data_IF_773539016484
#
_entry.id   IF_773539016484
#
_cell.length_a   1.000
_cell.length_b   1.000
_cell.length_c   1.000
_cell.angle_alpha   90.00
_cell.angle_beta   90.00
_cell.angle_gamma   90.00
#
_symmetry.space_group_name_H-M   'P 1'
#
loop_
_entity.id
_entity.type
_entity.pdbx_description
1 polymer ?
#
# COMPACT_ATOMS: atom_id res chain seq x y z
N UNK A 1 2.12 -8.43 -16.33
CA UNK A 1 2.74 -8.86 -14.69
C UNK A 1 1.94 -8.18 -14.06
N UNK A 2 1.09 -8.76 -13.23
CA UNK A 2 -0.47 -7.84 -12.41
C UNK A 2 -0.07 -8.15 -11.44
N UNK A 3 0.13 -6.56 -10.54
CA UNK A 3 0.12 -6.95 -8.62
C UNK A 3 -1.77 -5.90 -8.61
N UNK A 4 -2.23 -6.93 -7.55
CA UNK A 4 -3.44 -6.36 -7.21
C UNK A 4 -2.93 -5.88 -5.75
N UNK A 5 -4.10 -4.85 -5.16
CA UNK A 5 -3.61 -4.34 -4.12
C UNK A 5 -5.53 -4.47 -3.63
N UNK A 6 -5.45 -3.72 -2.27
CA UNK A 6 -6.43 -4.14 -1.78
C UNK A 6 -7.31 -2.70 -2.00
N UNK A 7 -7.22 -1.95 -2.16
CA UNK A 7 -8.00 -0.20 -3.02
C UNK A 7 -7.44 0.78 -3.61
N UNK A 8 -8.18 1.69 -3.94
CA UNK A 8 -7.72 2.80 -5.10
C UNK A 8 -6.70 3.61 -4.27
N UNK A 9 -6.42 3.53 -2.94
CA UNK A 9 -5.36 4.14 -2.38
C UNK A 9 -3.75 3.60 -1.98
N UNK A 10 -4.16 2.94 -2.41
CA UNK A 10 -2.77 1.85 -2.38
C UNK A 10 -2.12 1.92 -3.98
N UNK A 11 -3.36 2.10 -5.04
CA UNK A 11 -3.27 2.09 -6.39
C UNK A 11 -2.24 3.69 -6.21
N UNK A 12 -2.55 4.25 -5.98
CA UNK A 12 -2.70 6.49 -5.98
C UNK A 12 -1.07 6.59 -5.24
N UNK A 13 -0.75 5.82 -3.94
CA UNK A 13 0.52 6.08 -3.14
C UNK A 13 1.53 5.25 -4.06
N UNK A 14 1.15 3.69 -4.51
CA UNK A 14 2.31 2.87 -5.25
C UNK A 14 2.91 3.77 -6.57
N UNK A 15 1.67 4.39 -7.39
CA UNK A 15 2.32 5.04 -8.77
C UNK A 15 2.76 5.75 -9.02
N UNK A 16 2.27 6.60 -7.73
CA UNK A 16 2.85 8.31 -7.94
C UNK A 16 4.30 7.90 -7.24
N UNK A 17 4.50 7.17 -6.14
CA UNK A 17 5.97 7.01 -5.18
C UNK A 17 6.76 6.64 -6.36
N UNK A 18 6.21 5.81 -6.92
CA UNK A 18 7.34 4.62 -8.12
C UNK A 18 7.51 5.67 -9.29
N UNK A 19 6.68 6.78 -9.61
CA UNK A 19 7.32 7.83 -10.91
C UNK A 19 8.12 8.81 -10.23
N UNK A 20 7.57 9.17 -8.90
CA UNK A 20 8.81 10.03 -7.89
C UNK A 20 10.33 9.46 -7.88
N UNK A 21 10.24 7.86 -7.50
CA UNK A 21 11.37 7.15 -6.96
C UNK A 21 12.30 6.86 -8.39
N UNK A 22 11.94 7.08 -9.59
CA UNK A 22 12.53 6.37 -10.64
C UNK A 22 13.23 7.81 -11.45
N UNK A 23 12.24 9.56 -11.50
CA UNK A 23 12.63 10.48 -11.50
C UNK A 23 14.07 11.03 -10.79
N UNK A 24 14.42 10.51 -9.60
CA UNK A 24 15.16 10.80 -8.88
C UNK A 24 16.33 9.70 -8.91
N UNK A 25 16.64 8.84 -10.18
CA UNK A 25 16.98 7.71 -9.76
C UNK A 25 17.02 6.78 -9.23
N UNK A 26 16.13 6.59 -8.03
CA UNK A 26 15.91 5.61 -7.39
C UNK A 26 15.32 4.41 -7.89
N UNK A 27 14.90 2.99 -7.17
CA UNK A 27 13.82 1.92 -8.21
C UNK A 27 12.52 2.37 -7.66
N UNK A 28 11.80 2.52 -8.93
CA UNK A 28 10.33 2.60 -8.95
C UNK A 28 9.80 0.64 -9.13
N UNK A 29 8.68 0.89 -9.43
CA UNK A 29 8.33 -0.20 -10.06
C UNK A 29 8.53 -0.74 -11.61
N UNK A 30 9.13 -1.78 -12.32
CA UNK A 30 8.89 -2.22 -13.23
C UNK A 30 8.05 -1.82 -14.33
N UNK A 31 8.26 -1.08 -14.99
CA UNK A 31 7.51 -0.73 -16.56
C UNK A 31 6.38 -1.07 -17.01
N UNK A 32 6.82 -2.95 -16.60
CA UNK A 32 5.29 -3.90 -17.30
C UNK A 32 4.48 -4.65 -16.53
N UNK A 33 4.63 -3.61 -15.24
CA UNK A 33 3.79 -4.05 -13.86
C UNK A 33 2.43 -3.14 -14.21
N UNK A 34 1.07 -3.88 -14.10
CA UNK A 34 -0.01 -2.83 -14.05
C UNK A 34 -0.73 -3.52 -12.71
N UNK A 35 -0.80 -2.39 -11.62
CA UNK A 35 -1.77 -2.02 -10.11
C UNK A 35 -2.84 -2.39 -11.25
N UNK A 36 -3.66 -3.34 -10.20
CA UNK A 36 -5.34 -3.53 -10.39
C UNK A 36 -5.52 -3.03 -8.75
N UNK A 37 -6.00 -2.35 -8.51
CA UNK A 37 -7.09 -1.83 -7.14
C UNK A 37 -8.52 -2.92 -7.02
N UNK A 38 -8.64 -3.78 -6.31
CA UNK A 38 -9.64 -4.65 -6.19
C UNK A 38 -10.66 -4.38 -5.56
N UNK A 39 -10.81 -3.01 -4.82
CA UNK A 39 -11.80 -2.52 -4.05
C UNK A 39 -12.53 -2.85 -2.81
N UNK A 40 -11.91 -3.34 -1.95
CA UNK A 40 -11.30 -3.79 -0.83
C UNK A 40 -10.87 -5.49 -1.02
N UNK A 41 -10.36 -5.08 0.63
CA UNK A 41 -9.84 -6.71 0.66
C UNK A 41 -10.81 -8.15 0.38
N UNK A 42 -12.03 -7.68 0.52
CA UNK A 42 -13.14 -8.68 0.16
C UNK A 42 -12.97 -9.56 -1.13
N UNK A 43 -12.91 -8.75 -1.97
CA UNK A 43 -12.61 -8.82 -3.72
C UNK A 43 -11.27 -8.66 -4.07
N UNK A 44 -10.23 -9.31 -3.59
CA UNK A 44 -8.93 -9.37 -3.60
C UNK A 44 -9.31 -11.09 -4.57
N UNK A 45 -9.60 -11.89 -3.44
CA UNK A 45 -9.88 -13.10 -4.29
C UNK A 45 -10.66 -12.96 -5.55
N UNK A 46 -11.47 -12.88 -5.72
CA UNK A 46 -12.10 -12.35 -6.64
C UNK A 46 -11.18 -12.12 -8.05
N UNK A 47 -10.40 -10.95 -8.06
CA UNK A 47 -9.57 -10.64 -8.40
C UNK A 47 -8.52 -11.38 -9.25
N UNK A 48 -8.16 -11.98 -8.15
CA UNK A 48 -7.14 -13.04 -8.54
C UNK A 48 -7.30 -14.10 -9.15
N UNK A 49 -8.71 -14.93 -8.79
CA UNK A 49 -9.06 -15.84 -9.62
C UNK A 49 -9.33 -15.46 -10.57
N UNK A 50 -9.81 -14.59 -11.10
CA UNK A 50 -10.03 -13.70 -12.23
C UNK A 50 -8.84 -13.88 -13.18
N UNK A 51 -8.18 -13.51 -12.86
CA UNK A 51 -6.45 -13.18 -13.67
C UNK A 51 -5.50 -14.46 -13.49
N UNK A 52 -6.08 -15.47 -12.73
CA UNK A 52 -4.97 -16.36 -12.65
C UNK A 52 -5.76 -17.31 -13.67
N UNK A 53 -6.89 -17.24 -13.98
CA UNK A 53 -7.59 -17.92 -14.53
C UNK A 53 -7.33 -17.79 -16.33
N UNK A 54 -6.61 -16.83 -16.49
CA UNK A 54 -6.31 -16.53 -17.89
C UNK A 54 -4.68 -17.04 -17.97
N UNK A 55 -4.03 -17.05 -17.01
CA UNK A 55 -2.51 -17.76 -17.36
C UNK A 55 -1.42 -16.31 -16.95
N UNK A 56 -1.99 -15.50 -16.35
CA UNK A 56 -1.60 -14.00 -16.20
C UNK A 56 -0.68 -14.29 -14.64
N UNK A 57 0.89 -13.99 -14.78
CA UNK A 57 1.52 -13.84 -13.48
C UNK A 57 0.90 -12.31 -12.79
N UNK A 58 0.15 -12.77 -11.44
CA UNK A 58 0.02 -12.20 -10.84
C UNK A 58 0.74 -12.30 -9.28
N UNK A 59 0.74 -11.05 -8.68
CA UNK A 59 0.84 -10.87 -7.32
C UNK A 59 0.40 -9.96 -6.66
N UNK A 60 0.28 -10.21 -5.87
CA UNK A 60 -0.86 -9.62 -4.65
C UNK A 60 0.08 -8.91 -3.18
N UNK A 61 -0.38 -7.84 -3.56
CA UNK A 61 0.00 -6.77 -1.86
C UNK A 61 -0.94 -6.28 -1.29
N UNK A 62 -0.86 -7.21 0.02
CA UNK A 62 -1.59 -7.48 1.40
C UNK A 62 -1.75 -6.27 2.28
N UNK A 63 -2.26 -4.99 3.08
CA UNK A 63 -2.27 -4.85 4.27
C UNK A 63 -2.02 -6.11 4.99
N UNK A 64 -0.86 -5.87 6.70
CA UNK A 64 -0.66 -6.35 7.47
C UNK A 64 -1.95 -6.35 8.50
N UNK A 65 -2.78 -6.94 8.09
CA UNK A 65 -4.23 -6.83 9.09
C UNK A 65 -4.93 -8.57 9.10
N UNK A 66 -5.76 -8.87 10.06
CA UNK A 66 -6.45 -10.32 10.62
C UNK A 66 -7.37 -10.37 9.02
N UNK A 67 -8.02 -9.92 8.44
CA UNK A 67 -8.85 -9.73 7.04
C UNK A 67 -7.93 -10.28 6.09
N UNK A 68 -6.76 -9.50 5.99
CA UNK A 68 -6.04 -9.76 4.81
C UNK A 68 -5.41 -10.81 5.01
N UNK A 69 -4.95 -11.39 6.30
CA UNK A 69 -4.38 -13.02 6.44
C UNK A 69 -5.47 -13.96 5.96
N UNK A 70 -6.60 -13.64 6.43
CA UNK A 70 -8.09 -14.58 5.92
C UNK A 70 -8.15 -14.80 4.57
N UNK A 71 -7.68 -13.53 3.53
CA UNK A 71 -7.47 -13.60 2.72
C UNK A 71 -6.47 -14.27 1.82
N UNK A 72 -5.13 -14.07 2.52
CA UNK A 72 -3.77 -15.33 2.22
C UNK A 72 -4.56 -16.98 2.13
N UNK A 73 -5.08 -17.02 3.54
CA UNK A 73 -4.93 -18.01 3.52
C UNK A 73 -6.15 -18.94 2.75
N UNK A 74 -7.12 -18.44 2.20
CA UNK A 74 -7.99 -18.46 1.40
C UNK A 74 -7.81 -19.16 -0.03
N UNK A 75 -6.61 -17.97 -0.35
CA UNK A 75 -5.95 -17.92 -1.68
C UNK A 75 -5.19 -18.91 -1.94
N UNK A 76 -4.12 -19.28 -0.76
CA UNK A 76 -3.29 -20.21 -0.26
C UNK A 76 -4.12 -21.77 -0.51
N UNK A 77 -4.99 -21.87 0.71
CA UNK A 77 -5.42 -22.87 0.61
C UNK A 77 -6.65 -23.73 -0.22
N UNK A 78 -7.03 -21.98 -1.13
CA UNK A 78 -7.96 -23.13 -2.47
C UNK A 78 -7.15 -23.30 -3.87
N UNK A 79 -5.79 -23.28 -3.71
CA UNK A 79 -4.66 -23.33 -4.72
C UNK A 79 -4.80 -22.47 -5.59
N UNK A 80 -5.20 -20.62 -5.92
CA UNK A 80 -5.76 -20.29 -6.62
C UNK A 80 -4.24 -19.25 -7.45
N UNK A 81 -3.22 -19.06 -5.91
CA UNK A 81 -2.25 -18.36 -6.39
C UNK A 81 -0.88 -19.07 -5.04
N UNK A 82 0.11 -19.29 -5.58
CA UNK A 82 1.31 -19.63 -4.77
C UNK A 82 1.25 -18.94 -3.50
N UNK A 83 1.88 -19.05 -2.34
CA UNK A 83 2.14 -18.21 -1.16
C UNK A 83 3.28 -17.37 -1.56
N UNK A 84 4.56 -17.43 -2.21
CA UNK A 84 5.77 -16.65 -2.33
C UNK A 84 5.28 -15.23 -3.06
N UNK A 85 3.49 -15.54 -3.85
CA UNK A 85 3.56 -14.24 -4.45
C UNK A 85 2.13 -13.11 -3.92
N UNK A 86 2.48 -13.52 -2.42
CA UNK A 86 1.42 -12.62 -1.95
C UNK A 86 2.92 -11.93 -0.76
N UNK A 87 2.66 -10.63 -0.77
CA UNK A 87 3.20 -9.71 0.01
C UNK A 87 2.16 -8.86 0.40
N UNK A 88 2.94 -9.39 2.13
CA UNK A 88 1.98 -7.87 3.05
C UNK A 88 3.05 -6.60 3.04
N UNK A 89 2.46 -5.58 3.11
CA UNK A 89 3.19 -4.61 3.67
C UNK A 89 4.33 -4.35 4.57
N UNK A 90 4.03 -4.97 5.26
CA UNK A 90 4.74 -5.21 6.84
C UNK A 90 6.04 -5.84 6.27
N UNK A 91 6.26 -6.48 5.44
CA UNK A 91 7.51 -7.22 4.79
C UNK A 91 8.65 -6.18 4.35
N UNK A 92 8.47 -4.84 3.94
CA UNK A 92 9.10 -4.11 3.82
C UNK A 92 9.53 -3.15 5.01
N UNK A 93 9.05 -3.30 6.22
CA UNK A 93 9.33 -2.86 7.79
C UNK A 93 10.96 -3.13 8.27
N UNK A 94 11.19 -2.45 8.95
CA UNK A 94 12.58 -2.75 9.78
C UNK A 94 12.61 -3.73 10.64
N UNK A 95 10.92 -3.45 11.17
CA UNK A 95 10.65 -3.64 12.82
C UNK A 95 9.24 -4.89 12.35
N UNK A 96 9.18 -5.92 13.18
CA UNK A 96 8.38 -6.67 12.98
C UNK A 96 6.85 -6.28 13.69
N UNK A 97 5.27 -5.79 13.02
CA UNK A 97 4.68 -5.30 13.41
C UNK A 97 3.18 -6.36 13.30
N UNK A 98 2.46 -5.87 13.92
CA UNK A 98 1.44 -6.93 14.16
C UNK A 98 0.08 -6.54 13.25
N UNK A 99 0.43 -5.34 12.53
CA UNK A 99 -0.82 -4.43 11.95
C UNK A 99 0.15 -3.33 11.29
N UNK A 100 -0.06 -3.38 9.59
CA UNK A 100 0.32 -1.85 9.01
C UNK A 100 -0.23 -1.99 7.97
N UNK A 101 -0.56 -0.72 7.42
CA UNK A 101 -0.80 -0.25 6.07
C UNK A 101 0.01 0.82 5.29
N UNK A 102 -0.29 0.64 4.24
CA UNK A 102 0.39 1.80 2.92
C UNK A 102 0.83 3.07 3.60
N UNK A 103 -0.18 3.39 4.39
CA UNK A 103 0.08 4.98 4.95
C UNK A 103 1.02 4.73 6.32
N UNK A 104 1.63 3.76 6.75
CA UNK A 104 2.53 3.51 7.68
C UNK A 104 3.89 3.62 6.87
N UNK A 105 4.39 3.40 5.32
CA UNK A 105 5.08 3.81 4.69
C UNK A 105 5.59 5.09 4.54
N UNK A 106 4.83 6.05 5.12
CA UNK A 106 5.16 7.56 5.07
C UNK A 106 5.64 7.74 6.38
N UNK A 107 6.54 9.06 6.04
CA UNK A 107 6.88 9.69 7.70
C UNK A 107 5.17 9.79 8.39
N UNK A 108 5.36 9.58 9.65
CA UNK A 108 3.87 9.66 10.62
C UNK A 108 3.94 11.11 10.45
N UNK A 109 4.35 12.22 10.81
CA UNK A 109 4.16 13.30 11.17
C UNK A 109 3.69 14.00 9.47
N UNK A 110 4.37 13.59 8.55
CA UNK A 110 3.94 13.69 7.20
C UNK A 110 2.51 13.44 6.77
N UNK A 111 2.27 11.97 7.41
CA UNK A 111 1.30 11.58 6.91
C UNK A 111 -0.48 12.33 8.14
N UNK A 112 0.36 12.66 9.01
CA UNK A 112 -0.97 13.29 10.25
C UNK A 112 -0.92 15.03 9.45
N UNK A 113 -0.13 15.32 9.45
CA UNK A 113 -0.26 17.08 8.73
C UNK A 113 -0.90 16.83 7.27
N UNK A 114 -0.75 15.71 6.60
CA UNK A 114 -1.87 15.56 5.77
C UNK A 114 -3.39 15.32 5.94
N UNK A 115 -3.97 14.72 7.00
CA UNK A 115 -5.01 14.37 7.43
C UNK A 115 -5.23 16.04 8.42
N UNK A 116 -3.97 16.41 9.20
CA UNK A 116 -5.35 17.75 9.50
C UNK A 116 -5.12 18.87 8.46
N UNK A 117 -4.63 18.65 7.37
CA UNK A 117 -4.69 20.06 6.15
C UNK A 117 -6.13 19.71 5.43
N UNK A 118 -6.29 18.69 5.23
CA UNK A 118 -7.62 17.61 4.68
C UNK A 118 -8.59 18.04 5.70
N UNK A 119 -8.50 17.80 6.94
CA UNK A 119 -9.73 17.57 7.58
C UNK A 119 -10.19 18.49 9.01
N UNK A 120 -8.79 19.07 10.05
CA UNK A 120 -9.13 20.62 10.37
C UNK A 120 -7.57 20.07 11.25
N UNK A 121 -7.11 21.77 11.61
CA UNK A 121 -5.66 21.97 11.95
C UNK A 121 -5.74 21.09 13.77
N UNK A 122 -7.05 21.28 14.58
CA UNK A 122 -7.37 21.44 16.05
C UNK A 122 -7.22 19.30 15.89
N UNK A 123 -7.23 18.68 15.23
CA UNK A 123 -6.76 17.06 15.60
C UNK A 123 -5.71 16.93 16.24
N UNK A 124 -6.38 15.61 17.39
CA UNK A 124 -5.58 15.69 18.44
C UNK A 124 -5.23 14.18 17.66
N UNK A 125 -4.11 13.56 17.86
CA UNK A 125 -3.80 11.92 17.61
C UNK A 125 -3.24 11.24 18.62
N UNK A 126 -3.77 9.84 19.17
CA UNK A 126 -3.47 9.22 20.14
C UNK A 126 -2.36 9.26 19.53
N UNK A 127 -0.94 8.67 19.80
CA UNK A 127 0.60 7.87 19.99
C UNK A 127 0.47 6.69 19.97
N UNK A 128 -0.26 6.23 21.19
CA UNK A 128 -0.26 4.89 21.55
C UNK A 128 -1.36 3.68 20.57
N UNK A 129 -1.87 4.21 19.48
CA UNK A 129 -2.02 3.45 18.27
C UNK A 129 -1.15 3.10 17.10
N UNK A 130 -0.19 1.82 16.84
CA UNK A 130 0.84 2.01 16.42
C UNK A 130 0.29 2.33 14.46
N UNK A 131 -0.99 1.89 14.24
CA UNK A 131 -1.12 2.11 12.21
C UNK A 131 -1.70 3.60 12.59
N UNK A 132 -0.27 4.50 11.55
CA UNK A 132 -1.08 6.02 11.58
C UNK A 132 -2.37 6.04 10.81
N UNK A 133 -2.96 5.32 10.20
CA UNK A 133 -4.28 5.60 9.59
C UNK A 133 -5.57 5.08 10.69
N UNK A 134 -5.19 4.21 11.71
CA UNK A 134 -6.10 4.37 13.29
C UNK A 134 -6.01 5.30 13.51
N UNK A 135 -4.92 5.94 14.14
CA UNK A 135 -4.84 6.85 14.82
C UNK A 135 -5.78 8.22 13.83
N UNK A 136 -5.32 8.65 12.66
CA UNK A 136 -5.95 9.50 11.78
C UNK A 136 -8.06 9.13 11.66
N UNK A 137 -8.29 8.04 12.07
CA UNK A 137 -9.41 8.09 11.67
C UNK A 137 -10.27 7.70 13.30
N UNK A 138 -9.19 7.25 14.43
CA UNK A 138 -10.37 8.34 15.61
C UNK A 138 -10.06 9.47 16.02
N UNK A 139 -9.38 10.23 15.84
CA UNK A 139 -9.08 11.40 15.74
C UNK A 139 -10.71 12.84 14.84
N UNK A 140 -10.57 11.70 13.45
CA UNK A 140 -11.69 12.92 12.30
C UNK A 140 -13.12 12.44 13.16
N UNK A 141 -13.10 11.11 13.70
CA UNK A 141 -14.54 10.17 14.67
C UNK A 141 -14.48 10.94 16.04
N UNK A 142 -13.76 11.50 16.40
CA UNK A 142 -13.68 12.61 17.46
C UNK A 142 -13.94 13.68 17.24
N UNK A 143 -14.62 13.99 16.18
CA UNK A 143 -15.09 15.47 15.68
C UNK A 143 -16.49 15.39 15.25
N UNK A 144 -16.99 14.14 15.05
CA UNK A 144 -18.02 13.63 14.17
C UNK A 144 -18.51 13.76 13.02
N UNK A 145 -16.64 13.20 11.97
CA UNK A 145 -16.89 13.17 11.07
C UNK A 145 -16.24 12.08 10.51
N UNK A 146 -16.10 11.30 9.26
CA UNK A 146 -16.07 9.74 8.62
C UNK A 146 -14.74 10.75 8.54
N UNK A 147 -13.64 9.51 8.18
CA UNK A 147 -12.32 9.63 7.98
C UNK A 147 -12.49 8.55 6.44
N UNK A 148 -11.85 9.09 5.43
CA UNK A 148 -11.89 8.94 4.19
C UNK A 148 -10.45 8.55 3.65
N UNK A 149 -9.49 7.45 3.45
CA UNK A 149 -8.15 7.73 3.10
C UNK A 149 -8.06 7.96 2.41
N UNK A 150 -9.40 8.47 0.85
CA UNK A 150 -9.06 9.01 -0.34
C UNK A 150 -8.18 10.68 0.07
N UNK A 151 -8.71 11.26 1.13
CA UNK A 151 -8.52 12.54 1.31
C UNK A 151 -6.94 12.89 1.24
N UNK A 152 -6.45 12.23 2.48
CA UNK A 152 -5.02 12.65 2.44
C UNK A 152 -4.36 12.35 1.56
N UNK A 153 -4.16 11.33 1.01
CA UNK A 153 -4.11 10.48 -0.34
C UNK A 153 -3.75 11.24 -1.35
N UNK A 154 -4.95 12.29 -1.47
CA UNK A 154 -5.34 13.48 -3.17
C UNK A 154 -4.35 14.39 -2.24
N UNK A 155 -4.28 15.09 -1.70
CA UNK A 155 -3.19 15.68 -1.00
C UNK A 155 -2.04 15.58 -0.99
N UNK A 156 -1.10 14.25 -0.69
CA UNK A 156 -0.19 13.85 -0.79
C UNK A 156 0.03 13.38 -2.11
N UNK A 157 -0.33 13.02 -3.15
CA UNK A 157 -0.46 13.12 -4.58
C UNK A 157 0.13 14.60 -5.22
N UNK A 158 -1.19 15.46 -4.48
CA UNK A 158 -1.21 16.82 -4.99
C UNK A 158 0.44 18.04 -4.54
N UNK A 159 1.44 17.06 -3.65
CA UNK A 159 2.32 18.05 -2.72
C UNK A 159 3.29 17.26 -3.74
N UNK A 160 2.77 15.79 -4.05
CA UNK A 160 4.35 15.43 -4.49
C UNK A 160 4.53 15.60 -5.65
N UNK A 161 3.49 16.39 -6.63
CA UNK A 161 3.67 17.14 -8.26
C UNK A 161 4.63 18.19 -7.82
N UNK A 162 4.24 19.27 -6.96
CA UNK A 162 4.48 20.36 -6.35
C UNK A 162 5.67 20.89 -5.55
N UNK A 163 5.55 19.99 -4.43
CA UNK A 163 6.62 20.28 -3.64
C UNK A 163 7.24 18.93 -2.93
N UNK A 164 7.94 17.94 -3.17
CA UNK A 164 7.83 16.28 -2.97
C UNK A 164 8.51 16.53 -1.58
N UNK A 165 9.20 17.56 -1.44
CA UNK A 165 10.18 17.49 -0.11
C UNK A 165 9.78 17.98 1.05
N UNK A 166 7.80 17.96 1.13
CA UNK A 166 6.93 18.31 1.90
C UNK A 166 6.52 16.80 2.43
N UNK A 167 6.54 15.98 1.41
CA UNK A 167 5.93 14.49 1.52
C UNK A 167 6.64 13.41 1.73
N UNK A 168 7.75 13.37 1.31
CA UNK A 168 8.43 12.62 0.59
C UNK A 168 10.00 12.78 1.66
N UNK A 169 9.58 12.07 2.51
CA UNK A 169 11.31 11.94 3.45
C UNK A 169 12.00 11.02 3.28
N UNK A 170 13.79 11.24 3.90
CA UNK A 170 13.97 9.71 3.13
C UNK A 170 13.73 8.66 4.37
N UNK A 171 13.45 8.66 4.69
CA UNK A 171 12.57 7.49 6.14
C UNK A 171 11.24 6.99 4.43
N UNK A 172 10.85 7.62 4.32
CA UNK A 172 9.88 7.37 3.36
C UNK A 172 9.91 6.84 2.06
N UNK A 173 11.13 7.19 1.50
CA UNK A 173 11.93 6.95 0.39
C UNK A 173 12.40 5.48 0.21
N UNK A 174 12.98 5.24 1.74
CA UNK A 174 13.41 4.22 1.80
C UNK A 174 12.86 2.86 1.73
N UNK A 175 11.32 2.90 2.44
CA UNK A 175 10.64 2.07 2.52
C UNK A 175 9.71 1.45 1.29
N UNK A 176 9.53 2.77 0.55
CA UNK A 176 8.91 2.29 -0.36
C UNK A 176 9.80 1.71 -1.58
N UNK A 177 11.10 2.30 -1.61
CA UNK A 177 12.08 1.25 -2.37
C UNK A 177 12.34 0.15 -2.41
N UNK A 178 12.47 0.09 -0.71
CA UNK A 178 12.38 -1.49 -0.76
C UNK A 178 11.06 -2.66 -0.91
N UNK A 179 10.05 -1.61 -0.39
CA UNK A 179 8.49 -2.54 -1.61
C UNK A 179 8.72 -2.84 -2.54
N UNK A 180 9.26 -1.78 -3.76
CA UNK A 180 9.15 -1.64 -4.86
C UNK A 180 10.57 -3.18 -5.30
N UNK A 181 11.24 -2.76 -4.62
CA UNK A 181 12.52 -3.81 -4.62
C UNK A 181 11.99 -5.99 -4.75
N UNK A 182 11.35 -5.45 -3.60
CA UNK A 182 10.34 -6.84 -2.87
C UNK A 182 9.19 -7.34 -4.31
N UNK A 183 8.76 -6.13 -4.66
CA UNK A 183 7.64 -6.32 -5.68
C UNK A 183 8.06 -6.55 -7.19
N UNK A 184 8.98 -6.45 -6.85
CA UNK A 184 9.95 -6.67 -8.81
C UNK A 184 10.70 -7.89 -8.92
N UNK A 185 11.10 -8.46 -7.63
CA UNK A 185 11.67 -9.26 -7.58
C UNK A 185 10.33 -10.91 -7.29
N UNK A 186 9.20 -10.31 -6.74
CA UNK A 186 8.16 -11.66 -6.78
C UNK A 186 7.40 -11.83 -7.99
N UNK A 187 7.23 -10.42 -8.94
CA UNK A 187 7.01 -10.39 -10.62
C UNK A 187 8.32 -11.60 -11.26
N UNK A 188 9.55 -11.24 -11.48
CA UNK A 188 10.06 -11.77 -11.87
C UNK A 188 9.94 -13.21 -11.69
N UNK A 189 10.15 -13.68 -10.41
CA UNK A 189 9.67 -15.36 -9.65
C UNK A 189 8.59 -15.71 -10.29
N UNK A 190 7.60 -14.74 -10.03
CA UNK A 190 6.04 -15.55 -10.85
C UNK A 190 6.24 -15.76 -11.94
N UNK A 191 7.07 -15.42 -12.74
CA UNK A 191 6.78 -15.53 -14.21
C UNK A 191 7.94 -16.70 -14.98
N UNK A 192 8.21 -17.17 -13.73
CA UNK A 192 9.17 -18.12 -13.91
C UNK A 192 8.80 -19.85 -13.82
N UNK A 193 7.29 -19.62 -12.56
CA UNK A 193 7.05 -20.35 -12.28
C UNK A 193 5.32 -21.10 -13.43
N UNK A 194 5.23 -20.55 -14.23
CA UNK A 194 4.27 -20.35 -14.75
C UNK A 194 4.42 -21.58 -16.29
N UNK A 195 4.81 -22.65 -15.81
CA UNK A 195 4.78 -23.97 -16.61
C UNK A 195 3.76 -24.63 -16.66
#
# INVERSE_FOLDING_TARGET
NNLIVEGVTDFWYLNSVSDYLKSISRTGLDAKIIITPAGGAQKVSYMVSLLASQNLNVVVLLDEERESKTTRDELVGNKVIHKNNILFVSECLDTKVEEADIEDLLDRDVFLNLVKSTYSDELKFNENIPRVAKQAEQAVRAKNQSFVKAKPAREFMTLLGSSPEQVMTEFSINLFEKLFQLINKKIKNASRNTI
#
